data_IF_100172256688
#
_entry.id   IF_100172256688
#
_cell.length_a   1.000
_cell.length_b   1.000
_cell.length_c   1.000
_cell.angle_alpha   90.00
_cell.angle_beta   90.00
_cell.angle_gamma   90.00
#
_symmetry.space_group_name_H-M   'P 1'
#
loop_
_entity.id
_entity.type
_entity.pdbx_description
1 polymer ?
#
# COMPACT_ATOMS: atom_id res chain seq x y z
N UNK A 1 -25.86 -6.58 18.81
CA UNK A 1 -25.32 -7.49 18.19
C UNK A 1 -23.85 -7.80 18.68
N UNK A 2 -24.12 -8.98 19.44
CA UNK A 2 -22.62 -9.41 19.91
C UNK A 2 -21.56 -8.97 18.57
N UNK A 3 -20.42 -8.88 19.70
CA UNK A 3 -18.91 -8.46 18.59
C UNK A 3 -18.22 -9.46 18.75
N UNK A 4 -18.60 -10.24 17.44
CA UNK A 4 -17.80 -11.73 17.19
C UNK A 4 -16.49 -11.20 16.82
N UNK A 5 -14.95 -11.76 17.08
CA UNK A 5 -14.47 -11.43 16.44
C UNK A 5 -13.73 -12.47 15.86
N UNK A 6 -13.39 -12.39 14.42
CA UNK A 6 -12.98 -13.44 13.57
C UNK A 6 -11.42 -13.32 13.59
N UNK A 7 -10.43 -13.95 13.18
CA UNK A 7 -9.34 -14.66 13.18
C UNK A 7 -9.36 -15.29 11.32
N UNK A 8 -8.53 -14.64 10.42
CA UNK A 8 -7.69 -15.24 9.37
C UNK A 8 -6.51 -15.95 9.39
N UNK A 9 -6.81 -17.26 9.29
CA UNK A 9 -5.58 -18.00 9.02
C UNK A 9 -5.18 -18.35 7.14
N UNK A 10 -4.00 -18.30 7.34
CA UNK A 10 -3.45 -18.71 6.19
C UNK A 10 -4.11 -20.03 5.77
N UNK A 11 -4.65 -20.51 4.52
CA UNK A 11 -5.06 -21.91 4.21
C UNK A 11 -4.17 -22.89 3.89
N UNK A 12 -2.90 -22.20 3.54
CA UNK A 12 -1.39 -23.15 2.87
C UNK A 12 -1.20 -23.79 4.28
N UNK A 13 -1.37 -23.21 5.52
CA UNK A 13 -0.32 -23.63 6.34
C UNK A 13 -1.42 -24.29 7.61
N UNK A 14 -2.95 -24.22 7.64
CA UNK A 14 -3.93 -24.44 8.54
C UNK A 14 -4.86 -24.85 7.82
N UNK A 15 -5.47 -26.21 7.99
CA UNK A 15 -6.79 -26.61 7.10
C UNK A 15 -7.29 -27.28 7.75
N UNK A 16 -7.47 -27.73 9.03
CA UNK A 16 -7.91 -28.65 9.96
C UNK A 16 -7.17 -28.32 10.97
N UNK A 17 -7.97 -28.33 12.35
CA UNK A 17 -7.99 -28.36 14.09
C UNK A 17 -6.46 -28.84 14.28
N UNK A 18 -6.40 -30.19 13.67
CA UNK A 18 -5.05 -30.44 13.86
C UNK A 18 -3.57 -30.03 13.20
N UNK A 19 -3.61 -28.88 12.59
CA UNK A 19 -2.42 -28.15 12.06
C UNK A 19 -1.58 -27.63 12.93
N UNK A 20 -3.20 -27.20 14.16
CA UNK A 20 -2.32 -26.64 15.58
C UNK A 20 -1.55 -27.53 16.25
N UNK A 21 -0.52 -26.81 17.34
CA UNK A 21 0.42 -27.60 17.86
C UNK A 21 -0.64 -28.38 19.27
N UNK A 22 0.15 -29.41 19.75
CA UNK A 22 -1.08 -29.63 20.78
C UNK A 22 -1.26 -28.65 22.12
N UNK A 23 0.04 -28.02 22.34
CA UNK A 23 -0.31 -26.46 23.24
C UNK A 23 -1.03 -25.94 23.04
N UNK A 24 -1.16 -25.52 21.94
CA UNK A 24 -1.83 -24.30 21.34
C UNK A 24 -3.23 -24.46 21.32
N UNK A 25 -3.94 -26.08 21.27
CA UNK A 25 -5.40 -26.86 20.75
C UNK A 25 -5.66 -26.79 22.43
N UNK A 26 -5.18 -27.47 23.15
CA UNK A 26 -5.32 -27.74 24.35
C UNK A 26 -5.42 -25.69 25.06
N UNK A 27 -4.99 -24.86 24.74
CA UNK A 27 -5.11 -23.37 25.12
C UNK A 27 -6.22 -22.62 24.55
N UNK A 28 -6.92 -23.31 23.09
CA UNK A 28 -7.89 -22.64 22.48
C UNK A 28 -9.20 -23.36 22.41
N UNK A 29 -9.14 -24.61 23.34
CA UNK A 29 -10.38 -25.45 23.96
C UNK A 29 -10.44 -24.81 25.71
N UNK A 30 -9.37 -25.00 26.07
CA UNK A 30 -9.72 -23.58 27.43
C UNK A 30 -10.70 -22.45 27.04
N UNK A 31 -10.57 -21.88 26.04
CA UNK A 31 -11.08 -20.36 25.68
C UNK A 31 -12.41 -20.78 25.00
N UNK A 32 -12.87 -22.06 24.87
CA UNK A 32 -14.05 -22.32 24.21
C UNK A 32 -13.83 -21.99 22.63
N UNK A 33 -12.45 -22.30 22.10
CA UNK A 33 -12.11 -22.63 20.32
C UNK A 33 -12.04 -23.95 20.25
N UNK A 34 -13.03 -24.50 19.50
CA UNK A 34 -13.09 -25.78 19.06
C UNK A 34 -12.71 -26.00 17.83
N UNK A 35 -12.73 -27.49 16.87
CA UNK A 35 -12.57 -27.54 15.73
C UNK A 35 -14.37 -27.17 14.69
N UNK A 36 -15.29 -27.05 15.50
CA UNK A 36 -16.42 -26.38 15.13
C UNK A 36 -16.48 -25.08 15.02
N UNK A 37 -15.36 -24.35 15.27
CA UNK A 37 -15.43 -22.93 15.61
C UNK A 37 -14.93 -22.72 14.21
N UNK A 38 -13.68 -23.18 13.33
CA UNK A 38 -12.81 -23.13 12.15
C UNK A 38 -13.96 -23.69 11.20
N UNK A 39 -14.08 -22.75 10.03
CA UNK A 39 -14.48 -22.90 9.00
C UNK A 39 -14.10 -22.39 7.92
N UNK A 40 -14.38 -22.44 6.95
CA UNK A 40 -13.82 -22.17 5.58
C UNK A 40 -14.65 -20.71 4.90
N UNK A 41 -14.07 -19.45 4.43
CA UNK A 41 -14.65 -18.92 3.97
C UNK A 41 -14.26 -17.85 2.73
N UNK A 42 -15.33 -17.66 2.05
CA UNK A 42 -14.34 -16.85 0.87
C UNK A 42 -14.48 -15.68 1.21
N UNK A 43 -13.07 -15.27 0.52
CA UNK A 43 -12.54 -13.77 0.41
C UNK A 43 -12.81 -12.99 -0.78
N UNK A 44 -13.51 -11.67 -1.24
CA UNK A 44 -13.20 -11.22 -2.30
C UNK A 44 -11.90 -10.48 -1.66
N UNK A 45 -10.68 -10.28 -2.52
CA UNK A 45 -9.88 -9.13 -2.74
C UNK A 45 -10.10 -8.67 -3.88
N UNK A 46 -10.15 -7.06 -3.63
CA UNK A 46 -9.76 -6.50 -5.17
C UNK A 46 -8.78 -5.53 -5.31
N UNK A 47 -8.62 -4.77 -5.75
CA UNK A 47 -7.39 -3.92 -5.72
C UNK A 47 -7.38 -3.02 -4.56
N UNK A 48 -8.25 -2.84 -4.03
CA UNK A 48 -8.48 -1.55 -2.50
C UNK A 48 -7.61 -2.14 -1.44
N UNK A 49 -7.46 -3.57 -1.51
CA UNK A 49 -6.96 -4.44 -0.61
C UNK A 49 -5.56 -4.20 -0.38
N UNK A 50 -4.99 -4.26 -1.70
CA UNK A 50 -3.56 -3.91 -1.65
C UNK A 50 -2.95 -2.61 -1.10
N UNK A 51 -1.62 -2.62 -1.10
CA UNK A 51 -0.61 -1.14 -0.90
C UNK A 51 -0.45 -0.32 -2.08
N UNK A 52 0.11 0.55 -2.45
CA UNK A 52 0.89 0.87 -3.85
C UNK A 52 1.89 -0.23 -4.25
N UNK A 53 3.05 -0.26 -3.17
CA UNK A 53 4.18 -0.73 -3.79
C UNK A 53 3.61 -2.38 -3.84
N UNK A 54 2.67 -3.08 -3.64
CA UNK A 54 2.38 -4.68 -4.18
C UNK A 54 1.24 -4.07 -5.27
N UNK A 55 1.00 -3.52 -5.79
CA UNK A 55 0.30 -2.98 -6.88
C UNK A 55 1.18 -2.59 -8.08
N UNK A 56 2.40 -1.75 -7.54
CA UNK A 56 3.70 -1.49 -9.10
C UNK A 56 4.11 -2.64 -8.79
N UNK A 57 4.30 -3.58 -7.83
CA UNK A 57 5.39 -5.14 -7.98
C UNK A 57 4.33 -5.65 -8.90
N UNK A 58 3.12 -5.88 -8.99
CA UNK A 58 2.64 -6.69 -9.97
C UNK A 58 2.40 -6.52 -11.15
N UNK A 59 2.07 -4.53 -11.64
CA UNK A 59 2.20 -3.99 -12.99
C UNK A 59 3.70 -3.73 -13.25
N UNK A 60 4.60 -3.67 -12.81
CA UNK A 60 6.29 -3.42 -13.73
C UNK A 60 6.48 -4.51 -13.78
N UNK A 61 7.79 -4.68 -14.58
CA UNK A 61 8.24 -5.60 -14.92
C UNK A 61 9.16 -6.26 -13.79
N UNK A 62 9.45 -7.67 -14.17
CA UNK A 62 10.14 -8.56 -13.14
C UNK A 62 11.78 -8.06 -13.08
N UNK A 63 12.62 -7.87 -11.55
CA UNK A 63 13.63 -7.15 -11.58
C UNK A 63 13.58 -5.51 -11.60
N UNK A 64 12.35 -4.91 -11.70
CA UNK A 64 12.23 -3.46 -11.78
C UNK A 64 11.74 -3.33 -10.03
N UNK A 65 13.06 -2.94 -9.26
CA UNK A 65 12.69 -2.26 -7.84
C UNK A 65 12.14 -0.96 -7.79
N UNK A 66 10.33 -1.26 -7.49
CA UNK A 66 9.60 -0.63 -6.89
C UNK A 66 9.67 0.53 -5.86
N UNK A 67 10.41 0.59 -5.13
CA UNK A 67 10.67 1.20 -3.51
C UNK A 67 10.71 2.92 -4.36
N UNK A 68 9.95 3.14 -4.67
CA UNK A 68 9.67 4.82 -4.53
C UNK A 68 8.92 5.28 -3.53
N UNK A 69 10.30 5.65 -2.47
CA UNK A 69 9.81 6.56 -1.58
C UNK A 69 8.89 7.43 -1.78
N UNK A 70 8.07 7.88 -1.59
CA UNK A 70 7.13 9.50 -1.42
C UNK A 70 6.77 10.07 -0.59
N UNK A 71 6.77 11.53 -0.42
CA UNK A 71 6.37 12.32 0.76
C UNK A 71 4.63 13.13 0.23
N UNK A 72 4.19 13.08 1.62
CA UNK A 72 3.04 13.90 1.16
C UNK A 72 3.04 15.26 2.04
N UNK A 73 2.57 16.05 1.13
CA UNK A 73 2.30 17.64 1.59
C UNK A 73 0.99 18.04 1.16
N UNK A 74 0.43 18.03 2.06
CA UNK A 74 -0.85 17.94 1.65
C UNK A 74 -1.81 17.23 0.91
N UNK A 75 -2.52 17.59 0.24
CA UNK A 75 -2.58 16.35 -1.07
C UNK A 75 -1.42 16.29 -2.05
N UNK A 76 -0.72 16.82 -2.22
CA UNK A 76 0.61 16.38 -3.14
C UNK A 76 1.37 15.23 -2.75
N UNK A 77 1.48 14.37 -3.84
CA UNK A 77 2.72 13.38 -3.54
C UNK A 77 3.65 13.70 -4.27
N UNK A 78 5.02 13.59 -3.26
CA UNK A 78 6.26 14.06 -4.37
C UNK A 78 7.00 12.55 -4.00
N UNK A 79 7.42 12.28 -5.17
CA UNK A 79 8.03 11.12 -5.71
C UNK A 79 9.52 11.72 -6.64
N UNK A 80 10.79 10.89 -6.12
CA UNK A 80 12.01 11.19 -6.94
C UNK A 80 11.75 9.62 -7.85
N UNK A 81 12.02 9.63 -9.10
CA UNK A 81 12.12 8.69 -9.57
C UNK A 81 13.30 8.57 -10.16
N UNK A 82 13.84 7.21 -9.80
CA UNK A 82 15.22 6.61 -10.64
C UNK A 82 15.09 6.81 -11.66
N UNK A 83 16.44 6.81 -12.82
CA UNK A 83 16.19 6.63 -14.06
C UNK A 83 15.59 6.12 -14.72
N UNK A 84 15.51 4.51 -14.31
CA UNK A 84 15.48 3.49 -14.78
C UNK A 84 13.51 3.36 -14.45
N UNK A 85 13.22 3.92 -13.90
CA UNK A 85 11.61 4.06 -13.66
C UNK A 85 10.92 5.31 -14.44
N UNK A 86 11.52 6.02 -14.98
CA UNK A 86 11.33 7.03 -15.98
C UNK A 86 10.15 6.91 -17.13
N UNK A 87 10.21 5.12 -17.96
CA UNK A 87 9.34 5.03 -18.18
C UNK A 87 8.49 4.28 -17.92
N UNK A 88 8.21 4.33 -16.86
CA UNK A 88 7.06 3.79 -16.26
C UNK A 88 6.14 5.27 -15.15
N UNK A 89 6.72 6.28 -15.43
CA UNK A 89 6.51 7.17 -14.33
C UNK A 89 4.88 7.69 -14.29
N UNK A 90 4.25 7.53 -15.20
CA UNK A 90 2.77 7.49 -15.21
C UNK A 90 2.40 6.83 -14.78
N UNK A 91 2.15 5.44 -14.94
CA UNK A 91 1.68 4.12 -14.31
C UNK A 91 1.74 4.23 -12.61
N UNK A 92 3.24 4.95 -12.08
CA UNK A 92 3.59 5.16 -11.43
C UNK A 92 2.51 6.43 -10.33
N UNK A 93 2.34 7.29 -11.29
CA UNK A 93 2.01 8.35 -10.87
C UNK A 93 -0.02 7.89 -10.42
N UNK A 94 -0.15 7.08 -11.59
CA UNK A 94 -1.42 6.81 -11.43
C UNK A 94 -1.79 5.92 -9.96
N UNK A 95 -1.28 5.12 -9.95
CA UNK A 95 -1.25 3.70 -8.93
C UNK A 95 -1.10 4.98 -7.41
N UNK A 96 -0.12 5.63 -7.50
CA UNK A 96 0.46 6.70 -6.32
C UNK A 96 -1.25 7.54 -6.14
N UNK A 97 -1.67 7.99 -6.97
CA UNK A 97 -2.75 8.87 -6.87
C UNK A 97 -4.32 8.28 -6.31
N UNK A 98 -4.05 6.69 -6.84
CA UNK A 98 -5.29 5.60 -6.69
C UNK A 98 -5.05 5.61 -5.44
N UNK A 99 -3.94 4.82 -4.85
CA UNK A 99 -4.07 4.14 -3.33
C UNK A 99 -3.69 5.14 -2.60
N UNK A 100 -3.08 6.63 -2.51
CA UNK A 100 -3.12 7.27 -1.64
C UNK A 100 -4.56 8.10 -0.99
N UNK A 101 -5.32 8.28 -0.43
CA UNK A 101 -6.69 8.73 -0.62
C UNK A 101 -6.67 10.54 -0.16
N UNK A 102 -5.56 10.73 0.06
CA UNK A 102 -5.24 11.96 0.75
C UNK A 102 -5.13 12.80 -0.82
N UNK A 103 -4.13 12.34 -1.97
CA UNK A 103 -3.49 12.45 -3.31
C UNK A 103 -4.11 13.15 -4.14
N UNK A 104 -4.25 14.29 -4.66
CA UNK A 104 -4.86 14.97 -5.53
C UNK A 104 -4.08 15.06 -7.13
N UNK A 105 -2.76 15.20 -6.52
CA UNK A 105 -1.60 15.35 -7.70
C UNK A 105 -0.45 15.04 -6.86
N UNK A 106 0.04 14.13 -8.06
CA UNK A 106 1.42 13.23 -7.60
C UNK A 106 2.23 14.00 -9.18
N UNK A 107 3.33 14.00 -8.44
CA UNK A 107 4.44 15.15 -9.13
C UNK A 107 6.20 14.51 -8.73
N UNK A 108 6.61 14.07 -9.84
CA UNK A 108 8.28 13.67 -10.11
C UNK A 108 9.20 15.14 -9.28
N UNK A 109 9.65 15.15 -8.33
CA UNK A 109 10.88 16.12 -7.80
C UNK A 109 12.35 15.92 -9.43
N UNK A 110 12.48 16.58 -10.04
CA UNK A 110 13.45 16.71 -10.96
C UNK A 110 14.80 17.50 -10.30
N UNK A 111 16.04 16.72 -10.43
CA UNK A 111 17.02 17.50 -9.40
C UNK A 111 17.63 18.88 -10.30
N UNK A 112 17.14 19.42 -11.39
CA UNK A 112 17.22 20.85 -11.65
C UNK A 112 16.91 21.54 -10.88
N UNK A 113 18.23 22.21 -9.87
CA UNK A 113 17.98 23.31 -9.17
C UNK A 113 18.62 24.20 -9.89
N UNK A 114 17.31 25.00 -10.44
CA UNK A 114 17.85 26.25 -11.17
C UNK A 114 17.25 27.28 -10.65
N UNK A 115 18.13 28.10 -9.70
CA UNK A 115 17.76 29.35 -8.92
C UNK A 115 18.42 28.77 -7.62
N UNK A 116 18.64 31.05 -7.04
CA UNK A 116 18.83 31.46 -6.43
C UNK A 116 18.13 31.06 -5.08
N UNK A 117 16.84 30.49 -5.13
CA UNK A 117 16.12 29.71 -4.08
C UNK A 117 16.27 28.71 -4.42
N UNK A 118 16.38 27.72 -3.24
CA UNK A 118 16.19 26.38 -3.88
C UNK A 118 14.91 25.45 -3.76
N UNK A 119 14.79 26.37 -5.20
CA UNK A 119 13.64 25.17 -5.75
C UNK A 119 13.57 24.63 -6.69
N UNK A 120 13.01 23.22 -6.45
CA UNK A 120 12.95 22.24 -7.81
C UNK A 120 12.20 21.97 -8.42
N UNK A 121 12.58 21.74 -9.94
CA UNK A 121 11.18 21.87 -10.69
C UNK A 121 10.77 20.23 -10.56
N UNK A 122 9.58 20.10 -10.75
CA UNK A 122 8.65 19.75 -10.78
C UNK A 122 7.42 19.31 -12.14
N UNK A 123 7.38 17.94 -12.00
CA UNK A 123 6.34 17.07 -12.96
C UNK A 123 5.43 16.82 -12.49
N UNK A 124 4.22 17.12 -13.24
CA UNK A 124 3.56 15.80 -12.59
C UNK A 124 3.06 14.78 -13.28
N UNK A 125 2.95 13.37 -13.21
CA UNK A 125 3.23 12.16 -13.79
C UNK A 125 1.46 11.79 -13.20
N UNK A 126 1.04 12.50 -12.65
CA UNK A 126 -0.78 12.33 -12.33
C UNK A 126 -1.45 12.89 -11.43
N UNK A 127 -3.14 13.22 -11.56
CA UNK A 127 -3.79 14.65 -11.27
C UNK A 127 -3.98 15.64 -11.53
N UNK A 128 -4.63 16.37 -11.20
CA UNK A 128 -4.77 18.35 -11.54
C UNK A 128 -3.46 18.62 -11.25
N UNK A 129 -2.82 19.65 -11.95
CA UNK A 129 -1.64 20.71 -11.80
C UNK A 129 -1.72 21.76 -10.69
N UNK A 130 -2.20 21.19 -9.63
CA UNK A 130 -2.90 21.88 -8.17
C UNK A 130 -1.80 21.72 -7.10
N UNK A 131 -0.40 22.82 -7.11
CA UNK A 131 0.28 23.01 -6.43
C UNK A 131 -0.03 23.78 -5.07
N UNK A 132 -1.16 24.30 -4.72
CA UNK A 132 -1.41 25.12 -3.44
C UNK A 132 -1.93 23.80 -2.65
N UNK A 133 -1.63 23.69 -1.27
CA UNK A 133 -2.12 23.27 -0.58
C UNK A 133 -1.44 23.78 1.56
N UNK A 134 -1.96 23.46 2.12
CA UNK A 134 -2.29 23.41 3.65
C UNK A 134 -1.59 22.29 3.97
N UNK A 135 -1.04 22.60 5.06
CA UNK A 135 -0.62 21.40 5.87
C UNK A 135 -0.64 21.69 7.34
N UNK A 136 -0.89 21.03 8.35
CA UNK A 136 -0.69 21.06 9.85
C UNK A 136 0.32 19.95 10.29
N UNK A 137 1.33 20.79 10.68
CA UNK A 137 2.62 20.23 11.42
C UNK A 137 2.82 20.72 13.18
N UNK A 138 2.62 19.53 13.72
CA UNK A 138 2.55 19.68 15.30
C UNK A 138 4.31 20.22 16.36
#
# INVERSE_FOLDING_TARGET
VEDVREVVLDPRTITSFSDFPIEDREQLEQLGVNESCLHQSQIELTYDNWAADDVLSAVLPDGVETAASYSLVGHIVHINLREHLQEYKHVIGEVLLDKIKQARTVVNKVDTIDSTFRVFSMEVLAGEPDFVTEVKEN
#
